data_IF_825022510042
#
_entry.id   IF_825022510042
#
_cell.length_a   1.000
_cell.length_b   1.000
_cell.length_c   1.000
_cell.angle_alpha   90.00
_cell.angle_beta   90.00
_cell.angle_gamma   90.00
#
_symmetry.space_group_name_H-M   'P 1'
#
loop_
_entity.id
_entity.type
_entity.pdbx_description
1 polymer ?
#
# COMPACT_ATOMS: atom_id res chain seq x y z
N UNK A 1 53.96 -34.55 38.65
CA UNK A 1 52.24 -34.68 38.59
C UNK A 1 51.48 -34.13 38.17
N UNK A 2 51.58 -33.16 36.68
CA UNK A 2 50.25 -32.78 36.14
C UNK A 2 49.24 -32.42 35.82
N UNK A 3 48.44 -32.32 36.81
CA UNK A 3 46.55 -32.94 36.02
C UNK A 3 46.36 -31.54 34.94
N UNK A 4 46.17 -31.97 33.87
CA UNK A 4 45.34 -32.23 32.59
C UNK A 4 43.67 -31.16 33.51
N UNK A 5 43.28 -29.81 33.53
CA UNK A 5 41.89 -28.99 33.30
C UNK A 5 41.12 -29.29 32.18
N UNK A 6 40.14 -30.19 32.06
CA UNK A 6 39.44 -30.13 30.38
C UNK A 6 38.21 -29.28 30.84
N UNK A 7 38.71 -28.09 30.06
CA UNK A 7 37.86 -26.89 29.84
C UNK A 7 36.44 -27.28 29.32
N UNK A 8 35.04 -27.66 29.85
CA UNK A 8 34.07 -27.78 29.01
C UNK A 8 33.45 -26.63 28.43
N UNK A 9 33.83 -26.85 26.99
CA UNK A 9 33.25 -25.62 26.51
C UNK A 9 31.46 -25.72 26.59
N UNK A 10 30.81 -25.05 27.20
CA UNK A 10 29.52 -25.97 27.16
C UNK A 10 28.81 -24.99 26.53
N UNK A 11 28.08 -25.65 25.30
CA UNK A 11 27.35 -25.33 24.17
C UNK A 11 26.00 -24.71 25.04
N UNK A 12 26.65 -22.91 24.90
CA UNK A 12 25.43 -22.00 25.41
C UNK A 12 23.96 -22.39 24.15
N UNK A 13 22.69 -22.63 24.53
CA UNK A 13 21.89 -22.91 23.78
C UNK A 13 21.37 -21.39 23.76
N UNK A 14 21.21 -20.95 22.37
CA UNK A 14 21.04 -19.50 22.02
C UNK A 14 19.73 -19.49 22.89
N UNK A 15 19.40 -18.32 23.81
CA UNK A 15 17.64 -18.37 24.14
C UNK A 15 16.97 -18.91 22.99
N UNK A 16 15.47 -19.56 23.85
CA UNK A 16 14.08 -19.26 22.87
C UNK A 16 13.94 -18.23 22.30
N UNK A 17 13.98 -18.45 20.79
CA UNK A 17 13.17 -17.39 19.92
C UNK A 17 11.80 -17.60 20.64
N UNK A 18 11.74 -16.12 20.95
CA UNK A 18 9.78 -15.75 21.41
C UNK A 18 8.92 -16.03 20.14
N UNK A 19 8.56 -17.39 20.30
CA UNK A 19 7.17 -17.75 19.35
C UNK A 19 6.30 -16.47 19.21
N UNK A 20 6.61 -15.83 17.67
CA UNK A 20 5.86 -14.41 17.28
C UNK A 20 4.39 -15.59 17.48
N UNK A 21 3.47 -14.81 17.80
CA UNK A 21 1.70 -15.30 18.71
C UNK A 21 1.38 -15.27 16.98
N UNK A 22 0.99 -16.40 16.72
CA UNK A 22 0.53 -17.19 15.05
C UNK A 22 -0.74 -16.40 15.17
N UNK A 23 -1.29 -15.77 16.09
CA UNK A 23 -2.52 -15.05 15.82
C UNK A 23 -2.21 -13.72 15.82
N UNK A 24 -1.00 -13.31 16.22
CA UNK A 24 -0.66 -11.99 15.56
C UNK A 24 -0.77 -11.39 14.13
N UNK A 25 -1.86 -10.31 13.81
CA UNK A 25 -2.77 -9.76 12.89
C UNK A 25 -1.56 -9.18 11.91
N UNK A 26 -1.05 -9.81 10.54
CA UNK A 26 -0.04 -9.33 9.87
C UNK A 26 -0.44 -7.83 8.70
N UNK A 27 0.52 -7.24 8.62
CA UNK A 27 0.51 -6.16 7.43
C UNK A 27 0.20 -6.72 6.24
N UNK A 28 -0.51 -6.15 5.31
CA UNK A 28 -0.75 -6.39 4.11
C UNK A 28 0.68 -5.43 3.22
N UNK A 29 1.37 -6.10 2.28
CA UNK A 29 2.52 -5.57 2.06
C UNK A 29 2.04 -5.16 0.47
N UNK A 30 2.63 -4.12 -0.09
CA UNK A 30 3.47 -4.17 -1.86
C UNK A 30 4.36 -4.44 -2.16
N UNK A 31 4.16 -5.46 -2.88
CA UNK A 31 5.13 -6.49 -3.12
C UNK A 31 5.72 -5.82 -4.33
N UNK A 32 5.15 -5.26 -5.26
CA UNK A 32 5.28 -4.76 -6.83
C UNK A 32 4.33 -3.69 -7.26
N UNK A 33 5.02 -3.34 -8.35
CA UNK A 33 4.31 -2.19 -9.22
C UNK A 33 4.64 -1.72 -9.96
N UNK A 34 3.75 -1.15 -11.21
CA UNK A 34 3.75 -0.73 -12.41
C UNK A 34 3.06 0.95 -12.53
N UNK A 35 3.38 1.87 -13.04
CA UNK A 35 4.29 1.51 -13.37
C UNK A 35 5.77 1.61 -12.20
N UNK A 36 6.75 1.19 -12.72
CA UNK A 36 7.95 1.42 -11.48
C UNK A 36 8.67 2.29 -10.49
N UNK A 37 8.75 2.49 -9.38
CA UNK A 37 9.45 3.90 -8.65
C UNK A 37 10.60 4.59 -9.56
N UNK A 38 10.82 5.50 -9.56
CA UNK A 38 11.85 6.50 -10.06
C UNK A 38 11.22 7.73 -10.99
N UNK A 39 10.94 7.39 -12.34
CA UNK A 39 10.41 8.58 -12.75
C UNK A 39 9.22 8.99 -13.01
N UNK A 40 8.91 10.42 -13.03
CA UNK A 40 7.43 10.97 -12.86
C UNK A 40 6.21 10.47 -14.00
N UNK A 41 5.62 10.02 -14.05
CA UNK A 41 5.18 9.02 -15.09
C UNK A 41 3.85 10.13 -16.03
N UNK A 42 4.37 10.14 -17.18
CA UNK A 42 3.80 11.25 -18.29
C UNK A 42 2.64 10.51 -19.00
N UNK A 43 1.83 11.03 -18.96
CA UNK A 43 -0.16 11.16 -19.01
C UNK A 43 -0.26 11.66 -20.15
N UNK A 44 -0.28 10.94 -21.65
CA UNK A 44 -0.77 11.76 -22.90
C UNK A 44 -2.35 12.04 -22.68
N UNK A 45 -2.75 13.04 -23.90
CA UNK A 45 -4.30 13.46 -23.81
C UNK A 45 -4.97 12.40 -24.15
N UNK A 46 -4.45 11.13 -25.16
CA UNK A 46 -4.99 10.41 -25.46
C UNK A 46 -5.10 9.13 -24.95
N UNK A 47 -4.00 8.50 -24.39
CA UNK A 47 -3.90 7.18 -23.92
C UNK A 47 -4.02 7.52 -22.39
N UNK A 48 -5.03 6.73 -21.53
CA UNK A 48 -4.78 6.46 -20.48
C UNK A 48 -3.29 5.72 -19.97
N UNK A 49 -2.95 5.75 -18.96
CA UNK A 49 -2.25 5.08 -18.07
C UNK A 49 -2.52 4.58 -17.24
N UNK A 50 -2.42 3.09 -16.69
CA UNK A 50 -3.07 1.77 -15.46
C UNK A 50 -1.55 1.95 -14.72
N UNK A 51 -2.09 2.26 -13.27
CA UNK A 51 -1.36 2.12 -12.14
C UNK A 51 -1.98 0.63 -11.11
N UNK A 52 -0.84 -0.10 -11.38
CA UNK A 52 -1.23 -1.36 -10.55
C UNK A 52 0.34 -1.69 -9.64
N UNK A 53 -0.85 -2.61 -8.46
CA UNK A 53 -0.02 -2.81 -7.30
C UNK A 53 0.08 -4.46 -7.33
N UNK A 54 1.01 -5.24 -6.72
CA UNK A 54 0.62 -6.38 -6.63
C UNK A 54 1.24 -6.40 -5.02
N UNK A 55 0.01 -6.67 -4.40
CA UNK A 55 -0.44 -6.74 -2.79
C UNK A 55 0.04 -8.52 -2.28
N UNK A 56 0.82 -8.67 -1.64
CA UNK A 56 1.23 -9.34 -0.27
C UNK A 56 0.70 -9.08 0.50
N UNK A 57 -0.05 -10.59 1.34
CA UNK A 57 -0.59 -10.40 2.34
C UNK A 57 -0.18 -11.86 3.32
N UNK A 58 0.45 -11.98 4.10
CA UNK A 58 0.66 -13.24 5.37
C UNK A 58 -0.39 -13.52 5.65
N UNK A 59 -1.62 -13.17 5.90
CA UNK A 59 -2.90 -13.32 6.88
C UNK A 59 -4.25 -13.83 5.78
N UNK A 60 -3.56 -14.52 4.79
CA UNK A 60 -4.98 -15.32 3.91
C UNK A 60 -6.46 -14.81 4.60
N UNK A 61 -7.01 -15.12 5.22
CA UNK A 61 -8.23 -15.24 5.49
C UNK A 61 -9.16 -14.11 5.77
N UNK A 62 -8.23 -12.52 5.93
CA UNK A 62 -8.78 -11.16 5.79
C UNK A 62 -9.01 -10.55 4.75
N UNK A 63 -10.16 -10.11 4.82
CA UNK A 63 -10.43 -9.10 3.34
C UNK A 63 -9.66 -7.44 3.24
N UNK A 64 -8.80 -7.79 2.13
CA UNK A 64 -8.26 -6.45 1.85
C UNK A 64 -9.15 -5.49 1.08
N UNK A 65 -9.40 -4.27 1.30
CA UNK A 65 -9.58 -3.00 0.70
C UNK A 65 -8.29 -1.89 0.15
N UNK A 66 -8.79 -1.78 -0.87
CA UNK A 66 -7.23 -0.86 -1.71
C UNK A 66 -8.30 0.43 -2.24
N UNK A 67 -7.70 1.70 -2.16
CA UNK A 67 -8.39 2.43 -2.89
C UNK A 67 -7.24 3.26 -3.17
N UNK A 68 -7.43 3.79 -4.16
CA UNK A 68 -6.62 4.96 -5.26
C UNK A 68 -7.23 5.97 -5.01
N UNK A 69 -6.60 7.11 -4.99
CA UNK A 69 -6.39 8.70 -5.09
C UNK A 69 -5.62 9.01 -6.25
N UNK A 70 -6.37 10.22 -6.51
CA UNK A 70 -6.01 11.10 -7.76
C UNK A 70 -6.02 12.82 -7.57
N UNK A 71 -4.96 13.14 -7.11
CA UNK A 71 -4.40 14.19 -6.16
C UNK A 71 -5.73 14.45 -4.44
N UNK A 72 -5.48 14.99 -3.62
CA UNK A 72 -5.61 14.96 -2.50
C UNK A 72 -5.39 16.48 -1.70
N UNK A 73 -6.56 17.86 -1.46
CA UNK A 73 -5.83 18.73 -0.93
C UNK A 73 -5.42 17.90 0.99
N UNK A 74 -4.53 17.71 1.10
CA UNK A 74 -3.58 17.45 2.58
C UNK A 74 -4.65 18.28 3.59
N UNK A 75 -4.81 19.04 3.65
CA UNK A 75 -5.17 20.14 4.33
C UNK A 75 -7.22 20.13 4.55
N UNK A 76 -7.78 19.69 3.38
CA UNK A 76 -9.23 19.35 3.04
C UNK A 76 -9.15 17.71 2.60
N UNK A 77 -9.04 16.85 3.68
CA UNK A 77 -9.26 15.53 3.46
C UNK A 77 -10.63 15.17 2.76
N UNK A 78 -11.95 16.05 2.70
CA UNK A 78 -13.42 15.93 1.97
C UNK A 78 -12.96 16.40 0.50
N UNK A 79 -12.03 17.28 0.09
CA UNK A 79 -11.55 17.43 -1.03
C UNK A 79 -10.94 16.63 -1.84
N UNK A 80 -11.84 14.78 -1.94
CA UNK A 80 -10.83 13.94 -2.73
C UNK A 80 -11.21 14.22 -4.27
N UNK A 81 -10.71 15.10 -4.86
CA UNK A 81 -10.81 15.18 -6.18
C UNK A 81 -11.31 14.14 -7.19
N UNK A 82 -10.58 12.96 -6.83
CA UNK A 82 -10.90 11.74 -7.45
C UNK A 82 -10.51 10.24 -6.85
N UNK A 83 -11.84 9.38 -6.66
CA UNK A 83 -11.03 8.00 -5.41
C UNK A 83 -12.01 7.05 -6.10
N UNK A 84 -10.88 6.05 -7.09
CA UNK A 84 -11.42 4.88 -7.21
C UNK A 84 -11.17 3.92 -5.73
N UNK A 85 -12.65 3.53 -5.39
CA UNK A 85 -12.56 1.93 -4.54
C UNK A 85 -12.34 0.70 -4.91
N UNK A 86 -11.73 -0.01 -4.73
CA UNK A 86 -11.88 -1.86 -4.83
C UNK A 86 -11.82 -2.29 -3.73
N UNK A 87 -12.43 -3.35 -3.46
CA UNK A 87 -12.47 -4.77 -2.40
C UNK A 87 -11.71 -6.02 -3.25
N UNK A 88 -11.17 -6.60 -2.69
CA UNK A 88 -11.03 -8.01 -2.82
C UNK A 88 -11.60 -8.77 -2.14
N UNK A 89 -12.00 -10.06 -2.98
CA UNK A 89 -12.28 -11.33 -2.78
C UNK A 89 -11.71 -12.28 -1.47
N UNK A 90 -12.24 -12.21 -0.21
CA UNK A 90 -11.44 -13.28 0.50
C UNK A 90 -10.78 -14.64 0.09
N UNK A 91 -9.43 -14.71 0.19
CA UNK A 91 -8.88 -16.40 -0.58
C UNK A 91 -9.41 -17.55 -0.61
N UNK A 92 -9.87 -18.22 -1.06
CA UNK A 92 -10.26 -19.88 0.09
C UNK A 92 -8.93 -20.47 0.55
N UNK A 93 -9.71 -20.86 1.78
CA UNK A 93 -8.90 -21.51 2.80
C UNK A 93 -7.86 -22.64 2.27
N UNK A 94 -6.46 -22.20 2.26
CA UNK A 94 -4.86 -23.30 1.98
C UNK A 94 -4.10 -23.07 0.57
N UNK A 95 -4.83 -21.43 0.02
CA UNK A 95 -3.86 -20.98 -0.97
C UNK A 95 -3.20 -19.88 -0.35
N UNK A 96 -2.25 -20.12 -0.48
CA UNK A 96 -1.16 -18.15 -0.34
C UNK A 96 -1.86 -17.44 -1.09
N UNK A 97 -2.19 -16.17 -0.70
CA UNK A 97 -2.57 -14.78 -1.40
C UNK A 97 -1.75 -14.21 -1.88
N UNK A 98 -0.45 -14.92 -2.93
CA UNK A 98 0.21 -14.35 -3.80
C UNK A 98 -0.05 -13.40 -4.77
N UNK A 99 -0.16 -12.43 -4.52
CA UNK A 99 -0.62 -11.37 -5.31
C UNK A 99 -1.68 -10.93 -6.07
N UNK A 100 -2.49 -9.78 -5.36
CA UNK A 100 -3.97 -9.12 -5.99
C UNK A 100 -3.06 -8.21 -6.56
N UNK A 101 -3.78 -7.58 -7.73
CA UNK A 101 -3.11 -6.89 -8.60
C UNK A 101 -4.56 -5.71 -9.10
N UNK A 102 -4.96 -5.30 -7.84
CA UNK A 102 -5.53 -3.75 -8.43
C UNK A 102 -5.00 -2.87 -9.23
N UNK A 103 -5.56 -1.96 -10.13
CA UNK A 103 -5.41 -1.17 -10.81
C UNK A 103 -6.21 0.00 -10.76
N UNK A 104 -5.75 1.07 -11.22
CA UNK A 104 -6.37 1.98 -11.80
C UNK A 104 -6.00 2.76 -12.98
N UNK A 105 -7.29 3.38 -13.85
CA UNK A 105 -6.77 4.15 -15.24
C UNK A 105 -6.70 5.53 -15.29
N UNK A 106 -5.59 6.24 -15.20
CA UNK A 106 -5.57 7.76 -15.41
C UNK A 106 -5.33 8.24 -16.99
N UNK A 107 -6.27 8.95 -16.90
CA UNK A 107 -5.84 10.04 -17.97
C UNK A 107 -5.55 11.42 -18.29
N UNK A 108 -4.60 11.98 -19.34
CA UNK A 108 -4.56 13.40 -19.40
C UNK A 108 -5.63 14.31 -19.84
N UNK A 109 -6.84 13.35 -20.19
CA UNK A 109 -8.43 14.17 -20.18
C UNK A 109 -9.50 14.58 -18.47
N UNK A 110 -8.35 13.61 -17.78
CA UNK A 110 -9.51 13.16 -16.85
C UNK A 110 -9.38 15.09 -16.09
N UNK A 111 -10.66 15.19 -15.71
CA UNK A 111 -10.97 16.51 -15.15
C UNK A 111 -10.14 17.15 -13.90
N UNK A 112 -9.68 16.44 -13.30
CA UNK A 112 -8.81 16.79 -12.14
C UNK A 112 -7.22 17.13 -12.45
N UNK A 113 -7.70 16.65 -13.71
CA UNK A 113 -5.29 16.67 -14.42
C UNK A 113 -5.86 18.18 -15.11
N UNK A 114 -7.16 17.99 -16.50
CA UNK A 114 -7.40 19.35 -16.95
C UNK A 114 -7.50 20.80 -16.00
N UNK A 115 -7.87 20.36 -14.76
CA UNK A 115 -8.02 21.94 -14.04
C UNK A 115 -6.36 22.20 -13.45
N UNK A 116 -5.77 21.50 -13.72
CA UNK A 116 -4.43 21.97 -13.47
C UNK A 116 -3.33 20.87 -14.21
N UNK A 117 -3.30 21.57 -15.96
CA UNK A 117 -2.49 21.05 -16.81
C UNK A 117 -0.82 21.05 -16.79
N UNK A 118 -0.84 21.88 -15.67
CA UNK A 118 1.11 21.56 -15.40
C UNK A 118 1.55 21.57 -14.32
N UNK A 119 0.64 21.18 -13.02
CA UNK A 119 0.95 20.73 -12.22
C UNK A 119 1.39 19.37 -12.31
N UNK A 120 2.38 18.77 -11.14
CA UNK A 120 2.44 17.11 -10.66
C UNK A 120 1.11 17.07 -10.13
N UNK A 121 0.71 15.99 -10.48
CA UNK A 121 -0.18 15.09 -9.83
C UNK A 121 0.16 13.72 -9.11
N UNK A 122 -0.22 13.50 -7.81
CA UNK A 122 -0.23 12.54 -7.08
C UNK A 122 -1.10 11.57 -7.24
N UNK A 123 -0.92 10.37 -7.74
CA UNK A 123 -1.54 9.00 -7.37
C UNK A 123 -1.03 8.27 -6.02
N UNK A 124 -2.35 7.82 -5.00
CA UNK A 124 -1.67 7.50 -4.40
C UNK A 124 -2.70 5.75 -4.27
N UNK A 125 -1.82 4.91 -3.89
CA UNK A 125 -2.67 4.00 -3.60
C UNK A 125 -2.80 3.55 -1.77
N UNK A 126 -3.36 3.04 -1.05
CA UNK A 126 -3.85 2.67 0.12
C UNK A 126 -4.38 1.09 0.06
N UNK A 127 -4.05 0.66 0.97
CA UNK A 127 -4.20 -0.54 1.35
C UNK A 127 -4.51 -1.27 2.68
N UNK A 128 -5.53 -2.18 2.98
CA UNK A 128 -5.71 -1.96 4.40
C UNK A 128 -6.78 -3.28 4.68
N UNK A 129 -6.80 -3.59 6.02
CA UNK A 129 -7.56 -4.95 6.20
C UNK A 129 -8.78 -5.30 6.60
N UNK A 130 -9.44 -3.69 6.45
CA UNK A 130 -10.68 -3.57 7.00
C UNK A 130 -11.46 -2.59 6.25
N UNK A 131 -13.18 -2.47 5.70
CA UNK A 131 -13.41 -1.65 5.09
C UNK A 131 -13.47 -0.42 5.29
N UNK A 132 -13.26 0.62 4.38
CA UNK A 132 -13.22 1.94 4.34
C UNK A 132 -14.44 2.68 4.93
N UNK A 133 -14.46 2.91 6.04
CA UNK A 133 -15.64 3.95 6.58
C UNK A 133 -15.37 5.15 6.55
N UNK A 134 -15.86 5.97 5.33
CA UNK A 134 -15.76 6.98 4.43
C UNK A 134 -16.82 8.34 5.40
N UNK A 135 -17.25 7.55 6.35
CA UNK A 135 -18.04 8.40 7.75
C UNK A 135 -16.96 8.98 8.82
N UNK A 136 -15.87 7.85 8.72
CA UNK A 136 -15.06 8.28 9.81
C UNK A 136 -13.62 8.96 9.02
N UNK A 137 -13.22 10.41 9.81
CA UNK A 137 -12.48 10.95 9.34
C UNK A 137 -11.32 10.88 9.52
N UNK A 138 -10.76 9.44 10.43
CA UNK A 138 -9.47 9.16 10.22
C UNK A 138 -8.94 8.41 9.51
N UNK A 139 -9.39 8.11 8.03
CA UNK A 139 -9.24 7.66 7.17
C UNK A 139 -8.20 8.64 6.57
N UNK A 140 -8.82 9.30 6.47
CA UNK A 140 -8.65 10.69 5.73
C UNK A 140 -7.44 11.33 6.26
N UNK A 141 -7.65 11.27 7.84
CA UNK A 141 -6.34 11.99 8.57
C UNK A 141 -5.19 10.88 8.34
N UNK A 142 -5.05 9.56 8.08
CA UNK A 142 -4.02 8.29 8.16
C UNK A 142 -3.71 8.44 6.82
N UNK A 143 -4.36 8.82 5.83
CA UNK A 143 -3.02 9.94 4.37
C UNK A 143 -2.60 10.56 4.43
N UNK A 144 -2.93 11.79 5.38
CA UNK A 144 -2.11 12.44 5.23
C UNK A 144 -1.16 12.32 6.63
N UNK A 145 -0.89 11.90 7.28
CA UNK A 145 0.40 11.19 8.91
C UNK A 145 1.13 10.07 8.39
N UNK A 146 0.24 9.50 7.26
CA UNK A 146 1.26 7.97 7.16
C UNK A 146 0.89 7.33 8.52
N UNK A 147 0.28 7.83 9.31
CA UNK A 147 0.33 7.22 10.59
C UNK A 147 -0.84 5.58 10.76
N UNK A 148 -0.41 4.66 11.38
CA UNK A 148 -1.30 3.38 11.30
C UNK A 148 -2.90 3.62 11.63
N UNK A 149 -3.75 3.56 10.58
CA UNK A 149 -5.39 4.09 11.62
C UNK A 149 -5.19 3.78 12.51
N UNK A 150 -5.72 3.78 13.73
CA UNK A 150 -6.02 2.89 15.07
C UNK A 150 -5.98 1.67 14.97
N UNK A 151 -5.13 0.93 15.36
CA UNK A 151 -5.91 -0.73 15.57
C UNK A 151 -5.90 -1.43 14.28
N UNK A 152 -4.68 -1.30 13.11
CA UNK A 152 -4.27 -2.36 11.97
C UNK A 152 -3.66 -1.50 11.13
N UNK A 153 -3.34 -2.31 10.16
CA UNK A 153 -1.95 -2.30 9.00
C UNK A 153 -2.09 -2.26 7.53
N UNK A 154 -1.36 -1.01 7.60
CA UNK A 154 -1.85 -0.19 6.49
C UNK A 154 -0.43 -0.37 5.21
N UNK A 155 -0.76 -0.54 4.20
CA UNK A 155 0.21 -0.56 2.98
C UNK A 155 0.64 0.70 2.12
N UNK A 156 0.83 1.61 1.79
CA UNK A 156 0.80 3.02 0.91
C UNK A 156 1.58 2.77 0.09
N UNK A 157 1.31 3.41 -1.18
CA UNK A 157 2.43 3.77 -2.54
C UNK A 157 2.20 5.50 -2.88
N UNK A 158 2.89 5.87 -4.12
CA UNK A 158 2.40 6.58 -4.60
C UNK A 158 3.29 7.04 -5.66
N UNK A 159 2.74 7.60 -6.90
CA UNK A 159 3.40 7.95 -8.03
C UNK A 159 3.23 9.19 -8.36
N UNK A 160 3.99 10.05 -8.63
CA UNK A 160 4.20 11.40 -9.33
C UNK A 160 3.73 11.43 -11.05
N UNK A 161 3.11 12.18 -11.35
CA UNK A 161 2.27 12.48 -12.73
C UNK A 161 2.84 13.21 -13.15
N UNK A 162 2.85 13.24 -14.20
CA UNK A 162 2.98 14.94 -15.39
C UNK A 162 2.02 14.55 -16.52
N UNK A 163 1.16 15.65 -16.77
CA UNK A 163 0.35 15.67 -17.65
C UNK A 163 1.19 16.18 -18.75
N UNK A 164 0.86 15.75 -20.23
CA UNK A 164 0.75 16.46 -21.58
C UNK A 164 -0.47 17.54 -21.17
N UNK A 165 0.04 18.59 -21.93
CA UNK A 165 -0.74 20.08 -22.27
C UNK A 165 -1.71 19.52 -23.24
N UNK A 166 -3.19 19.21 -23.10
CA UNK A 166 -3.87 18.84 -24.36
C UNK A 166 -4.74 20.18 -24.75
N UNK A 167 -4.34 20.52 -25.75
CA UNK A 167 -4.78 21.17 -26.73
C UNK A 167 -5.54 21.21 -27.30
#
# INVERSE_FOLDING_TARGET
MSALATAAYGCMLPPPVDEVDPAANRAPTITAIAPPEGEPVTLSCDQGRSFIATIGDPDVRDRLFFRFFVDYYRQDPNDLLGAEIGESDPVPTGQSRLAQTPSTGISGRDSIIQERPNDVHIVELLVVDREFDDANPDIAAAFTARVPVAGGLTATYQWAIEPVVCN
#
